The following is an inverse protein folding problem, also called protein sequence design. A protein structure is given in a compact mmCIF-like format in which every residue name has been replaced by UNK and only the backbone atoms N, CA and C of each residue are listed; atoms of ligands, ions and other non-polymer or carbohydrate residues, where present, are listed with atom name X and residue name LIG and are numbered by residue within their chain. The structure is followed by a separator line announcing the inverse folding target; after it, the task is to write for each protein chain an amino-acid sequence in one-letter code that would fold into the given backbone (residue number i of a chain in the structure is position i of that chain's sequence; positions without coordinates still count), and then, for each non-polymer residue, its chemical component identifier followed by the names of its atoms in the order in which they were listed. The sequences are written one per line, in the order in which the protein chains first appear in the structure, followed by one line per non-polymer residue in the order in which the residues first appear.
data_IF_493139675835
#
_entry.id   IF_493139675835
#
_cell.length_a   1.000
_cell.length_b   1.000
_cell.length_c   1.000
_cell.angle_alpha   90.00
_cell.angle_beta   90.00
_cell.angle_gamma   90.00
#
_symmetry.space_group_name_H-M   'P 1'
#
loop_
_entity.id
_entity.type
_entity.pdbx_description
1 polymer ?
#
# COMPACT_ATOMS: atom_id res chain seq x y z
N UNK A 1 13.68 -0.48 -4.75
CA UNK A 1 13.03 -1.26 -5.47
C UNK A 1 12.86 -2.59 -4.62
N UNK A 2 11.51 -2.90 -3.93
CA UNK A 2 11.88 -4.20 -3.49
C UNK A 2 11.15 -5.25 -4.63
N UNK A 3 12.09 -6.29 -4.09
CA UNK A 3 11.89 -7.27 -5.41
C UNK A 3 10.86 -8.29 -5.44
N UNK A 4 9.79 -8.36 -5.89
CA UNK A 4 8.68 -10.02 -5.50
C UNK A 4 9.30 -10.92 -4.67
N UNK A 5 10.49 -11.02 -4.59
CA UNK A 5 10.77 -12.21 -3.72
C UNK A 5 10.94 -11.47 -2.34
N UNK A 6 11.47 -10.43 -2.27
CA UNK A 6 11.70 -9.74 -0.65
C UNK A 6 9.79 -9.48 -0.04
N UNK A 7 9.03 -8.96 -0.52
CA UNK A 7 8.07 -8.31 -0.03
C UNK A 7 7.32 -9.53 0.22
N UNK A 8 7.34 -11.22 -0.55
CA UNK A 8 6.95 -11.93 0.16
C UNK A 8 7.40 -13.00 1.59
N UNK A 9 8.86 -12.30 1.90
CA UNK A 9 9.66 -12.97 3.15
C UNK A 9 9.55 -11.95 3.81
N UNK A 10 8.60 -10.93 3.26
CA UNK A 10 8.77 -10.15 4.58
C UNK A 10 7.16 -10.38 5.19
N UNK A 11 6.52 -10.67 4.61
CA UNK A 11 4.93 -11.08 4.89
C UNK A 11 4.80 -12.12 5.44
N UNK A 12 5.50 -13.22 4.72
CA UNK A 12 5.82 -14.31 5.44
C UNK A 12 5.97 -14.07 6.96
N UNK A 13 7.11 -13.07 7.66
CA UNK A 13 7.96 -13.15 8.56
C UNK A 13 6.75 -12.58 9.73
N UNK A 14 5.85 -11.85 9.35
CA UNK A 14 4.75 -10.60 10.20
C UNK A 14 3.53 -12.00 9.67
N UNK A 15 3.64 -12.39 9.42
CA UNK A 15 2.20 -13.84 9.13
C UNK A 15 2.56 -14.89 10.75
N UNK A 16 4.41 -15.11 10.52
CA UNK A 16 4.76 -15.80 11.55
C UNK A 16 4.60 -15.28 12.97
N UNK A 17 4.51 -13.41 13.22
CA UNK A 17 4.48 -12.86 14.12
C UNK A 17 2.77 -13.14 14.34
N UNK A 18 1.68 -13.12 13.89
CA UNK A 18 0.43 -13.18 14.09
C UNK A 18 -0.44 -11.76 13.76
N UNK A 19 0.86 -10.87 13.44
CA UNK A 19 0.63 -9.42 12.77
C UNK A 19 -0.40 -9.46 11.71
N UNK A 20 -1.68 -8.45 12.12
CA UNK A 20 -2.63 -7.85 11.17
C UNK A 20 -1.99 -7.50 10.35
N UNK A 21 -2.12 -7.70 8.93
CA UNK A 21 -1.48 -7.27 7.92
C UNK A 21 -3.06 -6.39 6.77
N UNK A 22 -2.60 -5.00 6.81
CA UNK A 22 -3.57 -4.30 5.97
C UNK A 22 -2.94 -3.71 4.54
N UNK A 23 -3.51 -3.73 3.68
CA UNK A 23 -3.29 -3.28 2.13
C UNK A 23 -4.26 -2.28 1.86
N UNK A 24 -3.16 -0.98 1.33
CA UNK A 24 -4.08 -0.34 0.38
C UNK A 24 -3.37 -0.06 -0.68
N UNK A 25 -4.09 0.43 -1.93
CA UNK A 25 -3.37 0.90 -3.01
C UNK A 25 -3.23 2.23 -3.35
N UNK A 26 -2.75 3.33 -3.89
CA UNK A 26 -3.36 4.77 -4.14
C UNK A 26 -2.03 5.15 -5.34
N UNK A 27 -2.62 6.27 -6.30
CA UNK A 27 -1.34 7.28 -6.82
C UNK A 27 -0.68 8.05 -6.17
N UNK A 28 -1.07 8.57 -5.16
CA UNK A 28 -0.13 9.26 -3.76
C UNK A 28 1.19 10.30 -4.52
N UNK A 29 0.44 11.08 -5.97
CA UNK A 29 1.34 11.63 -6.17
C UNK A 29 1.46 12.96 -5.57
N UNK A 30 0.96 13.95 -4.99
CA UNK A 30 1.18 15.29 -4.65
C UNK A 30 0.61 14.38 -3.06
N UNK A 31 1.25 14.39 -1.92
CA UNK A 31 1.03 13.88 -0.54
C UNK A 31 0.60 15.15 0.09
N UNK A 32 -0.46 15.02 0.61
CA UNK A 32 -1.27 16.54 1.07
C UNK A 32 -1.94 15.71 2.04
N UNK A 33 -2.30 16.65 3.31
CA UNK A 33 -3.35 15.89 4.19
C UNK A 33 -4.14 15.41 4.12
N UNK A 34 -4.72 14.97 3.31
CA UNK A 34 -6.01 13.88 2.65
C UNK A 34 -5.44 12.57 3.14
N UNK A 35 -4.44 12.43 1.92
CA UNK A 35 -3.77 11.48 1.95
C UNK A 35 -3.14 10.26 3.42
N UNK A 36 -2.34 11.50 4.11
CA UNK A 36 -1.86 11.17 5.26
C UNK A 36 -2.87 10.79 6.49
N UNK A 37 -3.95 11.12 6.75
CA UNK A 37 -5.46 11.14 7.25
C UNK A 37 -6.04 9.74 6.69
N UNK A 38 -5.88 9.41 5.31
CA UNK A 38 -6.35 8.04 5.17
C UNK A 38 -5.28 6.90 5.53
N UNK A 39 -4.02 6.79 4.83
CA UNK A 39 -3.13 6.16 5.51
C UNK A 39 -2.92 5.91 7.08
N UNK A 40 -3.21 7.20 8.25
CA UNK A 40 -3.37 6.75 9.70
C UNK A 40 -4.45 5.92 9.75
N UNK A 41 -5.95 6.22 9.20
CA UNK A 41 -6.89 5.29 9.36
C UNK A 41 -7.05 4.11 8.73
N UNK A 42 -6.10 3.77 7.41
CA UNK A 42 -5.82 2.14 7.04
C UNK A 42 -4.52 1.91 7.95
N UNK A 43 -4.10 2.60 8.66
CA UNK A 43 -2.94 2.03 9.88
C UNK A 43 -3.59 1.67 10.98
N UNK A 44 -4.50 2.20 11.31
CA UNK A 44 -5.49 1.91 12.37
C UNK A 44 -6.28 0.31 12.80
N UNK A 45 -6.40 -0.32 11.47
CA UNK A 45 -7.00 -1.41 11.19
C UNK A 45 -6.51 -2.42 11.21
N UNK A 46 -4.86 -2.92 11.51
CA UNK A 46 -4.20 -3.10 11.80
C UNK A 46 -2.40 -3.17 11.95
N UNK A 47 -1.84 -3.81 12.30
CA UNK A 47 -0.44 -3.70 13.29
C UNK A 47 0.87 -3.96 11.95
N UNK A 48 0.31 -3.53 10.16
CA UNK A 48 1.50 -3.10 9.40
C UNK A 48 0.70 -2.86 8.11
N UNK A 49 0.95 -1.96 7.88
CA UNK A 49 0.19 -1.20 6.52
C UNK A 49 1.15 -1.16 5.20
N UNK A 50 0.95 -2.34 4.63
CA UNK A 50 1.02 -2.30 3.10
C UNK A 50 0.56 -1.54 2.08
N UNK A 51 1.55 -0.30 1.59
CA UNK A 51 0.87 0.67 0.30
C UNK A 51 1.51 0.14 -1.01
N UNK A 52 0.61 -0.03 -1.90
CA UNK A 52 0.86 -0.18 -3.40
C UNK A 52 1.03 1.27 -3.68
N UNK A 53 2.12 1.77 -4.39
CA UNK A 53 1.92 2.85 -5.09
C UNK A 53 1.85 2.24 -6.81
N UNK A 54 0.84 3.35 -7.15
CA UNK A 54 0.47 2.84 -8.82
C UNK A 54 1.20 4.40 -9.56
N UNK A 55 2.09 3.96 -10.15
CA UNK A 55 2.67 4.91 -11.22
C UNK A 55 1.57 5.36 -12.30
N UNK A 56 1.33 7.09 -12.96
CA UNK A 56 0.28 7.43 -13.28
C UNK A 56 0.24 6.64 -14.39
N UNK A 57 0.77 6.17 -15.17
CA UNK A 57 1.66 5.61 -16.20
C UNK A 57 -0.38 4.30 -16.79
N UNK A 58 -0.91 4.28 -16.21
CA UNK A 58 -1.98 3.01 -15.58
C UNK A 58 -3.35 3.54 -15.63
N UNK A 59 -3.13 5.38 -14.73
CA UNK A 59 -4.33 5.59 -15.20
C UNK A 59 -4.50 6.28 -16.40
N UNK A 60 -4.23 6.67 -16.98
CA UNK A 60 -4.73 7.16 -19.10
C UNK A 60 -5.47 6.06 -19.26
N UNK A 61 -5.24 5.17 -19.35
CA UNK A 61 -6.00 3.85 -19.87
C UNK A 61 -7.52 3.93 -19.69
N UNK A 62 -8.08 4.06 -18.43
CA UNK A 62 -9.15 3.81 -18.09
C UNK A 62 -10.06 5.33 -17.50
N UNK A 63 -10.06 5.97 -18.83
CA UNK A 63 -10.48 7.63 -18.42
C UNK A 63 -11.21 7.86 -20.20
N UNK A 64 -10.94 6.33 -21.21
CA UNK A 64 -11.47 6.40 -21.94
C UNK A 64 -12.65 5.58 -22.44
N UNK A 65 -13.43 5.35 -21.71
CA UNK A 65 -14.96 4.36 -21.92
C UNK A 65 -15.99 5.77 -21.63
#
# INVERSE_FOLDING_TARGET
MLTQTTLKDCVKKLQKKRERIVFTNGCFDIIHAGHVRYLKKAKELGDVLVVGLNSEQILQRQKAA
#
